data_IF_637526923884
#
_entry.id   IF_637526923884
#
_cell.length_a   1.000
_cell.length_b   1.000
_cell.length_c   1.000
_cell.angle_alpha   90.00
_cell.angle_beta   90.00
_cell.angle_gamma   90.00
#
_symmetry.space_group_name_H-M   'P 1'
#
loop_
_entity.id
_entity.type
_entity.pdbx_description
1 polymer ?
#
# COMPACT_ATOMS: atom_id res chain seq x y z
N UNK A 1 2.24 -16.51 -23.72
CA UNK A 1 1.83 -15.82 -22.34
C UNK A 1 1.03 -16.61 -21.44
N UNK A 2 1.68 -16.89 -20.11
CA UNK A 2 0.50 -18.24 -19.01
C UNK A 2 -0.32 -17.43 -18.68
N UNK A 3 -1.77 -18.17 -18.91
CA UNK A 3 -2.82 -17.51 -18.07
C UNK A 3 -2.94 -17.89 -16.76
N UNK A 4 -2.79 -16.41 -15.77
CA UNK A 4 -2.51 -16.78 -14.50
C UNK A 4 -4.33 -16.98 -14.16
N UNK A 5 -4.63 -17.86 -13.72
CA UNK A 5 -5.83 -18.24 -13.08
C UNK A 5 -6.71 -17.16 -12.08
N UNK A 6 -6.21 -16.45 -11.56
CA UNK A 6 -6.73 -14.89 -10.74
C UNK A 6 -5.56 -14.66 -9.93
N UNK A 7 -6.00 -12.69 -10.04
CA UNK A 7 -4.83 -11.89 -9.86
C UNK A 7 -5.61 -10.99 -8.20
N UNK A 8 -5.04 -11.18 -7.46
CA UNK A 8 -5.09 -10.46 -6.17
C UNK A 8 -4.40 -9.17 -6.09
N UNK A 9 -5.51 -8.27 -5.57
CA UNK A 9 -4.54 -6.62 -5.24
C UNK A 9 -4.96 -6.44 -3.76
N UNK A 10 -3.83 -6.20 -3.08
CA UNK A 10 -3.99 -6.08 -1.72
C UNK A 10 -3.56 -5.22 -0.89
N UNK A 11 -3.99 -4.65 -0.18
CA UNK A 11 -4.22 -2.99 0.74
C UNK A 11 -3.01 -2.24 -0.33
N UNK A 12 -3.91 -1.97 -1.70
CA UNK A 12 -3.42 -0.78 -2.62
C UNK A 12 -4.75 -0.60 -3.35
N UNK A 13 -4.04 0.05 -4.59
CA UNK A 13 -5.06 1.34 -5.58
C UNK A 13 -4.12 1.44 -7.12
N UNK A 14 -4.78 1.61 -7.85
CA UNK A 14 -4.54 1.64 -9.01
C UNK A 14 -4.47 3.30 -9.66
N UNK A 15 -4.31 4.30 -8.55
CA UNK A 15 -4.72 5.59 -8.76
C UNK A 15 -3.82 5.72 -7.23
N UNK A 16 -2.46 5.48 -6.64
CA UNK A 16 -1.65 5.24 -5.94
C UNK A 16 -0.99 7.17 -5.17
N UNK A 17 -1.37 7.87 -6.05
CA UNK A 17 -1.09 9.49 -6.11
C UNK A 17 -2.66 10.46 -6.59
N UNK A 18 -3.39 9.94 -5.36
CA UNK A 18 -4.93 10.42 -5.99
C UNK A 18 -5.56 10.97 -4.88
N UNK A 19 -5.87 12.27 -4.32
CA UNK A 19 -6.77 12.54 -3.24
C UNK A 19 -8.11 11.94 -2.63
N UNK A 20 -8.65 11.39 -3.71
CA UNK A 20 -9.76 10.45 -3.61
C UNK A 20 -9.64 8.82 -3.42
N UNK A 21 -8.50 8.19 -3.80
CA UNK A 21 -8.43 7.19 -4.43
C UNK A 21 -6.93 6.44 -3.62
N UNK A 22 -5.96 7.06 -3.39
CA UNK A 22 -4.69 7.06 -2.39
C UNK A 22 -3.90 7.71 -1.75
N UNK A 23 -2.67 8.47 -1.91
CA UNK A 23 -2.23 9.34 -1.17
C UNK A 23 -2.61 10.67 -1.54
N UNK A 24 -2.64 11.90 -1.23
CA UNK A 24 -2.94 13.34 -1.48
C UNK A 24 -1.56 13.10 -2.15
N UNK A 25 -1.52 14.03 -3.52
CA UNK A 25 -0.68 14.60 -4.09
C UNK A 25 0.50 15.36 -3.45
N UNK A 26 -0.29 16.29 -2.51
CA UNK A 26 0.41 17.34 -1.76
C UNK A 26 1.68 16.83 -0.28
N UNK A 27 0.41 15.80 0.17
CA UNK A 27 1.10 14.71 1.16
C UNK A 27 2.40 14.29 0.76
N UNK A 28 2.21 13.34 -0.57
CA UNK A 28 3.21 12.63 -0.99
C UNK A 28 4.69 13.29 -1.44
N UNK A 29 4.32 14.67 -2.03
CA UNK A 29 5.52 15.72 -2.72
C UNK A 29 6.29 16.20 -0.91
N UNK A 30 5.56 16.59 0.06
CA UNK A 30 5.85 16.55 0.98
C UNK A 30 6.85 15.54 1.59
N UNK A 31 6.64 13.98 1.68
CA UNK A 31 7.28 12.96 1.79
C UNK A 31 8.77 13.38 1.15
N UNK A 32 8.68 13.23 0.20
CA UNK A 32 9.75 12.93 -0.99
C UNK A 32 10.72 13.83 -0.46
N UNK A 33 10.15 15.77 -0.35
CA UNK A 33 10.74 16.53 -0.30
C UNK A 33 11.84 16.30 1.79
N UNK A 34 11.16 16.16 2.30
CA UNK A 34 11.25 15.87 3.75
C UNK A 34 11.64 14.40 4.05
N UNK A 35 12.19 13.63 3.21
CA UNK A 35 12.42 12.25 3.43
C UNK A 35 13.75 11.82 3.83
N UNK A 36 13.53 10.81 4.83
CA UNK A 36 14.91 11.00 6.29
C UNK A 36 14.47 9.62 7.32
N UNK A 37 15.08 9.49 7.87
CA UNK A 37 14.90 8.62 9.00
C UNK A 37 13.51 8.68 9.90
N UNK A 38 13.20 9.82 10.17
CA UNK A 38 11.85 10.36 10.84
C UNK A 38 10.33 9.92 10.20
N UNK A 39 10.62 10.40 8.84
CA UNK A 39 9.48 10.46 7.72
C UNK A 39 9.52 8.75 7.74
N UNK A 40 10.59 7.66 7.55
CA UNK A 40 10.87 6.58 7.52
C UNK A 40 9.62 5.77 8.51
N UNK A 41 10.36 6.45 9.66
CA UNK A 41 9.77 5.50 11.15
C UNK A 41 8.02 5.87 11.17
N UNK A 42 8.00 6.96 10.91
CA UNK A 42 6.67 7.15 10.94
C UNK A 42 5.83 6.26 9.47
N UNK A 43 6.26 6.01 8.59
CA UNK A 43 5.98 5.25 7.68
C UNK A 43 5.13 3.76 7.96
N UNK A 44 6.61 3.52 8.67
CA UNK A 44 6.52 1.89 9.20
C UNK A 44 5.35 1.80 10.16
N UNK A 45 5.32 3.16 11.24
CA UNK A 45 4.39 2.79 11.91
C UNK A 45 2.90 3.09 11.63
N UNK A 46 2.89 3.86 10.43
CA UNK A 46 1.48 3.55 9.92
C UNK A 46 1.39 2.43 9.24
N UNK A 47 2.09 1.61 8.47
CA UNK A 47 1.85 0.26 8.37
C UNK A 47 0.97 -0.89 9.14
N UNK A 48 1.23 -0.56 10.43
CA UNK A 48 0.55 -1.31 11.87
C UNK A 48 -0.46 -0.40 12.47
N UNK A 49 -1.22 -1.34 13.02
CA UNK A 49 -2.63 -0.71 14.11
C UNK A 49 -2.17 -1.47 15.67
N UNK A 50 -0.80 -2.43 15.39
CA UNK A 50 -1.04 -3.40 16.15
C UNK A 50 0.71 -3.02 16.99
N UNK A 51 1.18 -2.42 17.88
CA UNK A 51 2.49 -1.97 18.51
C UNK A 51 3.33 -3.63 18.65
N UNK A 52 3.01 -4.81 18.90
CA UNK A 52 4.05 -5.94 18.87
C UNK A 52 3.95 -6.42 17.33
N UNK A 53 3.43 -6.04 16.54
CA UNK A 53 3.48 -6.09 15.03
C UNK A 53 4.53 -5.56 14.29
N UNK A 54 4.36 -4.03 15.09
CA UNK A 54 5.84 -3.35 14.61
C UNK A 54 7.01 -3.53 15.05
N UNK A 55 6.78 -4.02 16.40
CA UNK A 55 8.43 -4.62 16.88
C UNK A 55 9.01 -5.69 16.11
N UNK A 56 7.61 -6.72 15.64
CA UNK A 56 8.43 -7.65 15.10
C UNK A 56 8.90 -7.44 13.93
N UNK A 57 8.32 -6.58 12.77
CA UNK A 57 8.92 -5.82 11.67
C UNK A 57 10.18 -5.12 11.62
N UNK A 58 10.09 -4.53 12.99
CA UNK A 58 11.39 -3.40 12.93
C UNK A 58 12.16 -4.51 13.54
N UNK A 59 12.49 -5.73 14.00
CA UNK A 59 13.36 -6.34 14.33
C UNK A 59 13.70 -7.36 13.08
N UNK A 60 12.97 -6.76 11.47
CA UNK A 60 13.82 -7.53 10.29
C UNK A 60 13.36 -6.45 9.32
N UNK A 61 13.59 -5.33 9.47
CA UNK A 61 13.59 -4.23 8.71
C UNK A 61 14.27 -4.41 7.79
N UNK A 62 13.84 -3.72 6.46
CA UNK A 62 15.00 -3.43 5.25
C UNK A 62 16.01 -2.50 5.81
N UNK A 63 17.65 -2.45 5.48
CA UNK A 63 18.04 -1.65 5.35
C UNK A 63 18.83 -1.27 4.21
N UNK A 64 18.25 0.32 3.87
CA UNK A 64 18.89 0.13 2.32
C UNK A 64 19.26 1.89 2.71
N UNK A 65 20.25 2.63 2.44
CA UNK A 65 20.45 3.88 2.01
C UNK A 65 19.31 4.52 2.04
N UNK A 66 19.43 5.86 2.84
CA UNK A 66 18.42 7.13 2.77
C UNK A 66 17.77 7.39 1.40
N UNK A 67 19.00 7.63 0.87
CA UNK A 67 19.51 8.71 -0.20
C UNK A 67 18.42 7.53 -1.33
N UNK A 68 18.96 6.46 -1.55
CA UNK A 68 18.28 5.42 -2.80
C UNK A 68 17.01 5.41 -2.44
N UNK A 69 16.48 5.31 -0.88
CA UNK A 69 14.85 5.41 -1.00
C UNK A 69 14.28 6.58 -1.42
N UNK A 70 15.18 7.64 -1.18
CA UNK A 70 14.17 9.27 -1.79
C UNK A 70 13.82 8.98 -3.02
N UNK A 71 15.31 8.86 -3.62
CA UNK A 71 15.00 8.92 -5.12
C UNK A 71 14.41 7.81 -5.73
N UNK A 72 13.98 6.60 -5.18
CA UNK A 72 13.05 5.69 -5.82
C UNK A 72 11.79 6.48 -5.27
N UNK A 73 11.22 7.00 -4.52
CA UNK A 73 9.87 7.65 -3.91
C UNK A 73 9.82 8.78 -5.39
N UNK A 74 10.68 9.74 -5.68
CA UNK A 74 10.93 10.84 -6.65
C UNK A 74 10.67 10.32 -7.79
N UNK A 75 11.47 8.91 -8.21
CA UNK A 75 11.08 8.29 -9.75
C UNK A 75 9.57 7.79 -9.76
N UNK A 76 9.29 7.16 -8.99
CA UNK A 76 7.63 6.47 -8.16
C UNK A 76 6.77 7.97 -8.60
N UNK A 77 6.80 8.55 -8.51
CA UNK A 77 5.82 10.02 -8.10
C UNK A 77 5.83 10.16 -9.78
N UNK A 78 7.12 10.55 -10.36
CA UNK A 78 7.10 11.45 -11.78
C UNK A 78 6.29 10.04 -12.77
N UNK A 79 6.90 8.72 -12.20
CA UNK A 79 6.25 7.57 -13.12
C UNK A 79 5.15 7.73 -12.83
N UNK A 80 4.66 7.69 -11.95
CA UNK A 80 2.89 7.63 -11.62
C UNK A 80 2.23 9.05 -12.18
N UNK A 81 2.53 10.19 -12.19
CA UNK A 81 2.34 11.36 -12.88
C UNK A 81 2.20 11.54 -14.12
N UNK A 82 3.32 10.98 -15.28
CA UNK A 82 3.29 10.74 -16.24
C UNK A 82 2.29 9.13 -17.04
N UNK A 83 1.99 8.72 -16.18
CA UNK A 83 1.44 7.39 -16.87
C UNK A 83 -0.18 7.63 -17.80
N UNK A 84 -0.40 6.74 -17.88
CA UNK A 84 -1.57 6.89 -18.73
C UNK A 84 -2.23 6.19 -17.69
N UNK A 85 -4.24 6.15 -17.44
CA UNK A 85 -4.62 5.30 -16.63
C UNK A 85 -4.63 3.76 -17.08
N UNK A 86 -4.27 3.46 -15.61
CA UNK A 86 -3.29 1.53 -15.73
C UNK A 86 -4.74 1.02 -15.61
N UNK A 87 -5.39 0.11 -16.34
CA UNK A 87 -6.04 -1.39 -16.81
C UNK A 87 -5.97 -1.90 -15.62
N UNK A 88 -7.66 -1.84 -14.75
CA UNK A 88 -7.57 -2.96 -13.85
C UNK A 88 -7.60 -4.22 -14.56
N UNK A 89 -6.74 -5.11 -13.89
CA UNK A 89 -6.25 -6.56 -14.46
C UNK A 89 -6.82 -7.71 -13.00
N UNK A 90 -7.20 -7.24 -11.89
CA UNK A 90 -7.48 -7.84 -10.98
C UNK A 90 -8.78 -8.52 -10.64
N UNK A 91 -8.78 -9.76 -10.22
CA UNK A 91 -10.17 -10.50 -10.28
C UNK A 91 -10.37 -10.68 -9.05
N UNK A 92 -9.65 -10.00 -7.87
CA UNK A 92 -9.88 -10.05 -6.34
C UNK A 92 -9.28 -8.93 -6.35
N UNK A 93 -9.98 -7.86 -5.16
CA UNK A 93 -9.77 -6.70 -4.64
C UNK A 93 -9.73 -7.02 -3.04
N UNK A 94 -8.66 -7.14 -2.13
CA UNK A 94 -8.88 -7.25 -1.05
C UNK A 94 -8.42 -5.98 -0.19
N UNK A 95 -9.49 -4.97 0.26
CA UNK A 95 -9.29 -3.75 0.89
C UNK A 95 -9.10 -3.82 2.62
N UNK A 96 -8.46 -2.97 3.37
CA UNK A 96 -7.99 -3.16 4.07
C UNK A 96 -8.46 -1.93 4.97
N UNK A 97 -9.36 -1.65 5.91
CA UNK A 97 -10.17 -1.05 6.66
C UNK A 97 -9.13 0.00 7.67
N UNK A 98 -8.11 -0.68 8.00
CA UNK A 98 -7.67 0.13 9.49
C UNK A 98 -6.18 0.32 8.30
N UNK A 99 -5.84 0.63 7.13
CA UNK A 99 -4.76 1.16 6.83
C UNK A 99 -5.00 2.66 7.12
N UNK A 100 -3.42 2.68 7.32
CA UNK A 100 -3.50 4.27 7.76
C UNK A 100 -2.10 5.16 6.54
N UNK A 101 -2.12 4.28 5.47
CA UNK A 101 -1.40 4.63 4.32
C UNK A 101 -2.35 4.73 3.25
N UNK A 102 -2.97 4.05 2.79
CA UNK A 102 -4.15 3.84 1.26
C UNK A 102 -5.38 3.80 2.54
N UNK A 103 -6.15 4.73 3.16
CA UNK A 103 -7.21 4.36 3.45
C UNK A 103 -8.18 3.63 3.03
N UNK A 104 -9.18 2.75 3.53
CA UNK A 104 -9.86 1.59 2.92
C UNK A 104 -11.23 2.37 2.63
N UNK A 105 -11.05 4.46 2.84
CA UNK A 105 -12.42 4.90 1.72
C UNK A 105 -11.76 5.02 1.03
N UNK A 106 -10.54 5.13 0.56
CA UNK A 106 -10.00 5.65 -0.63
C UNK A 106 -9.22 4.21 -1.68
N UNK A 107 -9.31 3.28 -1.27
CA UNK A 107 -9.37 2.05 -1.29
C UNK A 107 -10.69 1.46 -2.14
N UNK A 108 -11.98 1.76 -1.51
CA UNK A 108 -13.21 1.53 -1.59
C UNK A 108 -13.73 2.03 -3.05
N UNK A 109 -13.23 3.79 -3.06
CA UNK A 109 -13.58 4.19 -4.19
C UNK A 109 -12.57 4.05 -5.29
N UNK A 110 -11.20 3.82 -5.30
CA UNK A 110 -10.96 2.77 -6.64
C UNK A 110 -10.78 1.75 -6.79
N UNK A 111 -11.74 1.00 -6.20
CA UNK A 111 -11.93 -0.59 -6.79
C UNK A 111 -13.25 -0.51 -6.67
N UNK A 112 -14.61 0.38 -6.05
CA UNK A 112 -15.52 0.26 -6.19
C UNK A 112 -16.31 -0.79 -5.49
N UNK A 113 -17.15 -0.79 -4.38
CA UNK A 113 -17.91 -1.42 -3.02
C UNK A 113 -18.01 -2.88 -3.73
N UNK A 114 -18.60 -2.80 -5.02
CA UNK A 114 -18.91 -4.28 -5.41
C UNK A 114 -18.49 -5.17 -5.68
N UNK A 115 -17.16 -4.73 -5.42
CA UNK A 115 -15.87 -5.45 -6.41
C UNK A 115 -14.88 -5.99 -5.09
N UNK A 116 -15.08 -5.39 -4.31
CA UNK A 116 -14.37 -5.43 -3.37
C UNK A 116 -14.68 -5.75 -1.80
N UNK A 117 -13.65 -6.78 -1.77
CA UNK A 117 -13.79 -7.87 -0.39
C UNK A 117 -13.19 -6.55 1.24
N UNK A 118 -13.80 -6.29 1.77
CA UNK A 118 -13.08 -6.01 3.27
C UNK A 118 -12.68 -6.69 4.07
N UNK A 119 -11.50 -5.87 4.84
CA UNK A 119 -10.66 -7.29 5.85
C UNK A 119 -10.36 -6.16 6.81
N UNK A 120 -10.69 -5.82 8.32
CA UNK A 120 -10.33 -4.69 9.51
C UNK A 120 -9.14 -5.63 9.33
N UNK A 121 -7.78 -5.33 8.30
CA UNK A 121 -6.27 -5.29 8.73
C UNK A 121 -5.69 -4.07 8.21
N UNK A 122 -4.56 -3.49 8.82
CA UNK A 122 -3.75 -2.86 8.51
C UNK A 122 -3.35 -2.91 7.34
N UNK A 123 -2.36 -1.76 7.03
CA UNK A 123 -1.30 -1.76 5.44
C UNK A 123 -0.41 -2.71 5.06
N UNK A 124 0.46 -3.36 6.72
CA UNK A 124 0.89 -4.61 5.88
C UNK A 124 -0.14 -5.98 7.00
N UNK A 125 -1.10 -6.29 6.24
CA UNK A 125 -1.56 -7.61 6.56
C UNK A 125 -0.86 -8.51 6.75
N UNK A 126 0.02 -8.93 6.06
CA UNK A 126 1.24 -10.29 6.14
C UNK A 126 1.36 -11.07 7.64
N UNK A 127 0.70 -10.11 8.85
CA UNK A 127 0.97 -11.15 10.14
C UNK A 127 -0.28 -11.21 10.29
N UNK A 128 -1.65 -11.11 9.51
CA UNK A 128 -3.19 -11.32 9.69
C UNK A 128 -3.47 -12.93 9.55
N UNK A 129 -2.67 -13.36 8.63
CA UNK A 129 -3.01 -14.70 8.52
C UNK A 129 -1.67 -15.87 8.36
N UNK A 130 -1.76 -16.86 8.49
CA UNK A 130 -0.77 -18.07 8.57
C UNK A 130 -0.26 -18.26 7.39
N UNK A 131 -0.93 -18.68 6.19
CA UNK A 131 -0.31 -18.92 4.75
C UNK A 131 -0.56 -18.33 3.74
N UNK A 132 -0.96 -18.23 2.43
CA UNK A 132 -0.98 -17.98 1.18
C UNK A 132 -2.22 -18.49 1.35
N UNK A 133 -3.09 -19.54 1.37
CA UNK A 133 -4.07 -20.22 0.96
C UNK A 133 -5.35 -19.07 1.68
N UNK A 134 -4.66 -19.33 3.20
CA UNK A 134 -5.85 -18.29 3.70
C UNK A 134 -6.01 -16.66 3.29
N UNK A 135 -5.13 -16.25 2.63
CA UNK A 135 -5.32 -15.23 1.82
C UNK A 135 -6.15 -14.88 0.93
N UNK A 136 -5.57 -16.11 -0.22
CA UNK A 136 -6.21 -16.52 -1.28
C UNK A 136 -7.63 -16.91 -1.22
N UNK A 137 -8.17 -17.04 0.05
CA UNK A 137 -9.11 -18.03 0.21
C UNK A 137 -10.01 -16.83 1.10
N UNK A 138 -9.71 -15.62 1.92
CA UNK A 138 -10.13 -14.19 2.17
C UNK A 138 -11.51 -13.78 1.46
#
# INVERSE_FOLDING_TARGET
>A
AGAFVSRTALAGTLSPIDAGRGLPPDSYAAMVETFGPEVLDTFYANMFDDPTQLDRFLASRPRRPMDELREEMAAFRAAVLAAAPVRDIYTKKIVTSRDRIFTGRNQLRAWGRDTATVHAWPHFPFFQFVDWQDLLSA
#
